data_IF_705855558518
#
_entry.id   IF_705855558518
#
_cell.length_a   1.000
_cell.length_b   1.000
_cell.length_c   1.000
_cell.angle_alpha   90.00
_cell.angle_beta   90.00
_cell.angle_gamma   90.00
#
_symmetry.space_group_name_H-M   'P 1'
#
loop_
_entity.id
_entity.type
_entity.pdbx_description
1 polymer ?
#
# COMPACT_ATOMS: atom_id res chain seq x y z
N UNK A 1 5.03 -17.37 -3.77
CA UNK A 1 5.14 -16.18 -3.59
C UNK A 1 6.49 -15.43 -4.72
N UNK A 2 5.44 -13.99 -4.67
CA UNK A 2 6.63 -13.21 -5.96
C UNK A 2 7.72 -12.28 -4.76
N UNK A 3 8.92 -12.42 -6.10
CA UNK A 3 9.98 -11.89 -5.05
C UNK A 3 10.77 -10.60 -6.50
N UNK A 4 10.91 -9.85 -5.35
CA UNK A 4 11.22 -8.47 -6.41
C UNK A 4 12.36 -7.98 -6.10
N UNK A 5 13.52 -7.51 -6.96
CA UNK A 5 14.85 -6.88 -6.06
C UNK A 5 15.18 -6.14 -6.76
N UNK A 6 16.36 -4.93 -6.91
CA UNK A 6 16.37 -4.22 -7.78
C UNK A 6 17.66 -2.78 -6.96
N UNK A 7 18.71 -2.83 -6.56
CA UNK A 7 19.09 -1.73 -6.37
C UNK A 7 18.98 -0.25 -7.45
N UNK A 8 19.20 -0.30 -8.40
CA UNK A 8 19.36 0.61 -8.98
C UNK A 8 17.76 0.80 -9.98
N UNK A 9 16.52 0.18 -9.00
CA UNK A 9 14.86 0.04 -9.61
C UNK A 9 14.53 1.58 -9.43
N UNK A 10 14.33 2.42 -9.86
CA UNK A 10 14.22 3.99 -9.94
C UNK A 10 11.94 3.92 -9.43
N UNK A 11 11.24 2.75 -10.18
CA UNK A 11 10.31 3.15 -10.32
C UNK A 11 9.42 1.52 -10.39
N UNK A 12 8.50 1.33 -9.66
CA UNK A 12 7.96 -0.14 -9.02
C UNK A 12 6.24 0.10 -9.28
N UNK A 13 5.64 -1.02 -10.12
CA UNK A 13 4.37 -0.76 -10.41
C UNK A 13 4.05 -2.40 -9.91
N UNK A 14 3.16 -2.47 -8.75
CA UNK A 14 2.39 -4.06 -8.27
C UNK A 14 1.07 -3.90 -9.22
N UNK A 15 0.33 -4.06 -9.85
CA UNK A 15 -0.93 -4.15 -9.88
C UNK A 15 -2.38 -5.29 -10.11
N UNK A 16 -3.08 -5.73 -9.90
CA UNK A 16 -3.53 -6.43 -10.50
C UNK A 16 -4.11 -7.56 -9.08
N UNK A 17 -4.20 -8.78 -9.15
CA UNK A 17 -5.17 -9.77 -8.75
C UNK A 17 -4.16 -10.99 -8.31
N UNK A 18 -3.82 -11.49 -7.06
CA UNK A 18 -2.52 -12.35 -6.74
C UNK A 18 -3.70 -13.75 -6.62
N UNK A 19 -3.59 -14.79 -6.70
CA UNK A 19 -3.84 -15.67 -6.24
C UNK A 19 -3.11 -16.85 -5.29
N UNK A 20 -3.54 -16.90 -3.98
CA UNK A 20 -2.74 -17.53 -3.15
C UNK A 20 -1.00 -17.38 -3.13
N UNK A 21 -0.72 -16.01 -3.57
CA UNK A 21 0.76 -15.41 -3.63
C UNK A 21 0.96 -14.35 -3.50
N UNK A 22 1.81 -14.39 -2.18
CA UNK A 22 2.29 -12.84 -1.56
C UNK A 22 3.46 -12.73 -2.21
N UNK A 23 3.66 -11.15 -1.97
CA UNK A 23 4.58 -9.93 -2.59
C UNK A 23 5.30 -9.84 -1.75
N UNK A 24 7.10 -9.83 -1.75
CA UNK A 24 8.40 -9.80 -0.95
C UNK A 24 9.28 -8.75 -2.03
N UNK A 25 9.58 -7.69 -1.17
CA UNK A 25 10.46 -6.10 -1.83
C UNK A 25 11.52 -6.76 -1.06
N UNK A 26 12.99 -6.69 -1.77
CA UNK A 26 14.09 -6.15 -0.90
C UNK A 26 14.97 -5.61 -1.87
N UNK A 27 15.94 -4.81 -1.40
CA UNK A 27 16.70 -4.15 -1.85
C UNK A 27 16.51 -3.14 -2.91
N UNK A 28 15.89 -1.97 -2.51
CA UNK A 28 15.09 -0.95 -3.35
C UNK A 28 15.60 0.45 -3.13
N UNK A 29 16.80 0.06 -2.55
CA UNK A 29 17.53 1.51 -2.41
C UNK A 29 17.72 2.86 -3.16
N UNK A 30 17.39 2.38 -4.46
CA UNK A 30 17.52 3.77 -5.55
C UNK A 30 15.59 3.80 -5.49
N UNK A 31 14.66 3.06 -5.41
CA UNK A 31 13.26 3.60 -5.45
C UNK A 31 12.75 4.85 -4.57
N UNK A 32 12.51 5.85 -6.06
CA UNK A 32 11.88 6.98 -5.66
C UNK A 32 10.40 6.79 -5.66
N UNK A 33 9.56 6.19 -6.25
CA UNK A 33 7.91 6.07 -6.99
C UNK A 33 7.73 4.32 -7.13
N UNK A 34 6.55 4.46 -6.40
CA UNK A 34 6.06 3.03 -6.07
C UNK A 34 4.28 3.43 -6.66
N UNK A 35 3.85 2.74 -6.70
CA UNK A 35 2.25 2.04 -7.29
C UNK A 35 2.25 0.50 -7.03
N UNK A 36 1.34 0.42 -5.99
CA UNK A 36 0.51 -0.57 -5.08
C UNK A 36 -0.49 -0.71 -4.99
N UNK A 37 -1.08 -1.59 -6.00
CA UNK A 37 -2.47 -1.68 -6.29
C UNK A 37 -3.01 -2.88 -6.50
N UNK A 38 -2.32 -4.10 -5.70
CA UNK A 38 -3.07 -5.70 -5.85
C UNK A 38 -3.87 -6.14 -4.90
N UNK A 39 -4.66 -6.80 -5.02
CA UNK A 39 -6.02 -7.57 -4.30
C UNK A 39 -5.19 -8.86 -4.02
N UNK A 40 -4.65 -9.32 -2.70
CA UNK A 40 -4.62 -10.96 -2.30
C UNK A 40 -5.93 -11.80 -2.32
N UNK A 41 -6.32 -12.55 -3.06
CA UNK A 41 -7.11 -13.51 -3.50
C UNK A 41 -7.04 -14.90 -2.80
N UNK A 42 -7.08 -15.17 -1.27
CA UNK A 42 -7.08 -16.66 -0.26
C UNK A 42 -8.27 -16.51 0.01
N UNK A 43 -8.52 -17.84 0.15
CA UNK A 43 -9.80 -18.86 0.80
C UNK A 43 -9.91 -18.28 1.95
N UNK A 44 -10.93 -18.11 2.94
CA UNK A 44 -11.51 -18.21 4.26
C UNK A 44 -10.04 -17.21 4.86
N UNK A 45 -9.70 -16.33 4.96
CA UNK A 45 -9.01 -15.27 4.67
C UNK A 45 -8.53 -14.86 6.60
N UNK A 46 -7.06 -15.61 6.89
CA UNK A 46 -6.84 -14.86 8.17
C UNK A 46 -6.52 -13.38 7.78
N UNK A 47 -7.11 -12.30 8.52
CA UNK A 47 -6.95 -10.45 8.62
C UNK A 47 -5.69 -10.38 8.85
N UNK A 48 -5.31 -11.27 9.88
CA UNK A 48 -3.90 -10.67 10.37
C UNK A 48 -2.53 -10.98 9.06
N UNK A 49 -2.70 -12.25 8.14
CA UNK A 49 -2.31 -12.10 6.90
C UNK A 49 -1.88 -11.29 6.20
N UNK A 50 -3.35 -10.64 5.52
CA UNK A 50 -3.25 -9.18 4.53
C UNK A 50 -2.75 -8.42 5.54
N UNK A 51 -2.75 -7.77 6.45
CA UNK A 51 -2.26 -6.80 7.23
C UNK A 51 -0.75 -6.85 7.22
N UNK A 52 -0.52 -8.10 7.85
CA UNK A 52 0.99 -8.53 7.88
C UNK A 52 2.21 -8.52 6.40
N UNK A 53 1.06 -8.53 5.23
CA UNK A 53 1.56 -8.87 3.93
C UNK A 53 1.86 -7.28 3.69
N UNK A 54 0.80 -6.23 3.65
CA UNK A 54 0.65 -4.66 3.53
C UNK A 54 1.68 -4.00 4.18
N UNK A 55 1.94 -4.13 5.61
CA UNK A 55 2.53 -3.80 6.23
C UNK A 55 4.51 -4.10 5.61
N UNK A 56 4.40 -5.30 5.36
CA UNK A 56 5.63 -5.49 5.29
C UNK A 56 6.23 -5.27 3.56
N UNK A 57 5.06 -4.86 2.99
CA UNK A 57 5.29 -3.93 1.61
C UNK A 57 5.62 -2.79 1.82
N UNK A 58 4.78 -2.04 2.92
CA UNK A 58 5.03 -0.57 3.28
C UNK A 58 6.63 -0.30 3.56
N UNK A 59 7.07 -1.32 4.82
CA UNK A 59 8.38 -0.93 5.30
C UNK A 59 9.50 -0.96 4.45
N UNK A 60 9.46 -2.09 3.04
CA UNK A 60 10.17 -1.80 2.08
C UNK A 60 10.48 -0.69 0.99
N UNK A 61 9.10 -0.01 1.14
CA UNK A 61 8.88 1.54 0.98
C UNK A 61 9.15 2.68 1.75
N UNK A 62 9.64 2.91 2.95
CA UNK A 62 9.18 3.40 3.55
C UNK A 62 9.62 4.96 2.91
N UNK A 63 11.00 4.41 2.75
CA UNK A 63 11.93 5.53 2.21
C UNK A 63 11.57 6.64 0.26
N UNK A 64 10.60 5.70 -0.24
CA UNK A 64 10.15 6.32 -1.17
C UNK A 64 9.77 7.52 -1.68
N UNK A 65 9.77 8.83 -2.49
CA UNK A 65 9.29 9.81 -2.31
C UNK A 65 7.82 9.75 -2.40
N UNK A 66 7.19 9.06 -3.31
CA UNK A 66 5.78 9.41 -4.19
C UNK A 66 5.22 7.84 -3.88
N UNK A 67 4.18 7.59 -3.38
CA UNK A 67 3.74 6.21 -3.17
C UNK A 67 2.29 6.55 -3.53
N UNK A 68 1.62 5.44 -4.66
CA UNK A 68 0.08 5.09 -4.74
C UNK A 68 -0.25 3.77 -4.51
N UNK A 69 -1.44 4.11 -3.56
CA UNK A 69 -2.02 2.99 -3.21
C UNK A 69 -3.44 2.72 -4.02
N UNK A 70 -3.42 1.09 -4.09
CA UNK A 70 -5.24 0.52 -4.42
C UNK A 70 -5.79 0.57 -2.69
N UNK A 71 -7.41 0.81 -3.34
CA UNK A 71 -8.03 0.53 -2.32
C UNK A 71 -8.13 -0.84 -1.47
N UNK A 72 -7.41 -2.13 -1.98
CA UNK A 72 -7.82 -3.44 -1.38
C UNK A 72 -6.66 -3.14 -0.38
N UNK A 73 -5.71 -2.35 -0.51
CA UNK A 73 -4.34 -1.95 0.57
C UNK A 73 -4.97 -1.04 1.63
N UNK A 74 -5.64 -0.21 1.27
CA UNK A 74 -6.33 1.02 2.19
C UNK A 74 -7.36 0.55 3.40
N UNK A 75 -8.28 -0.70 2.96
CA UNK A 75 -9.07 -1.40 3.35
C UNK A 75 -8.33 -1.90 4.28
N UNK A 76 -7.19 -3.14 3.91
CA UNK A 76 -6.65 -3.98 4.77
C UNK A 76 -5.93 -3.03 6.06
N UNK A 77 -5.25 -1.56 6.05
CA UNK A 77 -4.92 -0.89 6.94
C UNK A 77 -6.16 -0.50 7.96
N UNK A 78 -7.46 -0.09 7.16
CA UNK A 78 -8.59 0.07 7.75
C UNK A 78 -9.10 -0.57 8.86
N UNK A 79 -8.59 -1.87 8.58
CA UNK A 79 -9.09 -3.14 9.56
C UNK A 79 -8.22 -3.32 10.80
N UNK A 80 -6.72 -2.47 10.21
CA UNK A 80 -5.80 -2.97 10.94
C UNK A 80 -6.28 -2.30 12.39
N UNK A 81 -6.27 -1.01 12.21
CA UNK A 81 -6.13 -0.03 13.32
C UNK A 81 -6.65 -0.59 14.27
N UNK A 82 -8.26 -1.45 14.41
CA UNK A 82 -9.08 -2.56 15.43
C UNK A 82 -7.43 -3.26 16.61
N UNK A 83 -6.43 -3.41 15.37
CA UNK A 83 -5.48 -3.91 16.37
C UNK A 83 -4.37 -3.25 16.70
N UNK A 84 -4.26 -1.68 16.95
CA UNK A 84 -3.22 -1.15 16.78
C UNK A 84 -1.92 -0.94 16.24
N UNK A 85 -2.11 -1.62 14.63
CA UNK A 85 -1.43 -1.68 14.12
C UNK A 85 -0.91 -0.70 12.78
N UNK A 86 -0.04 0.31 13.15
CA UNK A 86 0.09 1.42 12.35
C UNK A 86 0.78 0.75 11.12
N UNK A 87 0.99 1.66 10.18
CA UNK A 87 2.24 1.84 8.87
C UNK A 87 3.49 2.13 9.82
N UNK A 88 4.37 1.94 8.97
CA UNK A 88 5.97 2.05 9.60
C UNK A 88 6.08 3.63 9.08
N UNK A 89 6.47 4.74 9.62
CA UNK A 89 6.45 6.20 9.98
C UNK A 89 7.68 6.11 8.69
N UNK A 90 7.37 7.11 7.82
CA UNK A 90 7.59 7.41 6.65
C UNK A 90 8.29 8.96 6.02
N UNK A 91 9.15 9.02 5.21
CA UNK A 91 9.71 10.21 4.88
C UNK A 91 9.39 10.71 3.48
N UNK A 92 7.53 10.14 2.72
CA UNK A 92 7.30 10.02 1.75
C UNK A 92 6.95 11.33 1.91
N UNK A 93 6.86 12.03 0.78
CA UNK A 93 6.58 13.76 0.36
C UNK A 93 5.21 13.60 -0.26
N UNK A 94 4.71 12.49 -1.47
CA UNK A 94 3.38 12.14 -2.15
C UNK A 94 2.86 10.93 -1.93
N UNK A 95 1.26 11.23 -1.34
CA UNK A 95 0.44 9.62 -1.07
C UNK A 95 -0.43 10.16 -2.42
N UNK A 96 -0.82 9.03 -3.31
CA UNK A 96 -2.00 8.93 -3.84
C UNK A 96 -3.07 7.75 -3.47
N UNK A 97 -4.05 7.85 -3.44
CA UNK A 97 -5.03 6.93 -3.54
C UNK A 97 -6.08 6.45 -3.70
N UNK A 98 -6.34 5.11 -4.39
CA UNK A 98 -7.15 5.01 -5.76
C UNK A 98 -7.73 4.13 -4.80
N UNK A 99 -9.35 4.82 -4.43
CA UNK A 99 -10.20 4.02 -3.19
C UNK A 99 -11.50 3.76 -4.28
N UNK A 100 -12.31 2.98 -3.99
CA UNK A 100 -13.08 3.11 -4.91
C UNK A 100 -14.41 3.76 -3.62
N UNK A 101 -16.04 4.27 -3.97
CA UNK A 101 -16.49 5.24 -3.31
C UNK A 101 -17.43 4.11 -2.05
N UNK A 102 -16.49 3.69 -1.45
CA UNK A 102 -17.23 2.71 -0.27
C UNK A 102 -16.86 3.29 0.95
N UNK A 103 -18.09 3.81 2.29
CA UNK A 103 -17.68 3.63 3.24
C UNK A 103 -16.65 2.71 3.94
N UNK A 104 -15.82 2.74 4.96
CA UNK A 104 -15.01 2.37 5.72
C UNK A 104 -13.57 2.54 5.41
N UNK A 105 -13.11 3.11 4.41
CA UNK A 105 -11.49 3.98 3.68
C UNK A 105 -10.96 4.69 5.14
N UNK A 106 -11.43 5.22 5.89
CA UNK A 106 -11.08 6.20 6.34
C UNK A 106 -10.03 6.48 7.25
N UNK A 107 -10.21 5.20 8.25
CA UNK A 107 -9.24 4.91 9.05
C UNK A 107 -7.55 4.55 8.62
N UNK A 108 -7.79 3.51 7.23
CA UNK A 108 -6.57 3.48 6.37
C UNK A 108 -5.87 4.41 6.37
N UNK A 109 -6.61 5.68 5.60
CA UNK A 109 -6.12 6.94 5.05
C UNK A 109 -5.58 7.60 6.33
N UNK A 110 -6.28 7.70 8.01
CA UNK A 110 -5.60 8.95 8.36
C UNK A 110 -4.58 7.92 9.28
N UNK A 111 -4.28 6.47 9.43
CA UNK A 111 -2.72 5.91 9.41
C UNK A 111 -1.76 6.24 9.04
N UNK A 112 -2.24 6.15 7.36
CA UNK A 112 -1.23 6.45 6.21
C UNK A 112 -0.51 7.90 6.39
N UNK A 113 -1.42 9.29 6.88
CA UNK A 113 -1.00 10.57 6.82
C UNK A 113 -0.29 10.81 8.31
N UNK A 114 -0.84 9.99 9.81
CA UNK A 114 -0.13 9.91 10.82
C UNK A 114 0.95 9.28 10.44
N UNK A 115 1.31 8.03 9.49
CA UNK A 115 2.71 7.59 9.31
C UNK A 115 3.13 8.37 8.51
N UNK A 116 3.33 9.17 7.73
CA UNK A 116 4.04 10.43 6.71
C UNK A 116 4.03 11.77 7.51
N UNK A 117 4.85 12.18 8.50
CA UNK A 117 5.38 13.47 9.00
C UNK A 117 5.70 14.67 7.81
N UNK A 118 6.11 14.03 6.69
CA UNK A 118 7.16 14.90 6.11
C UNK A 118 5.92 15.21 4.54
N UNK A 119 4.48 14.55 4.50
CA UNK A 119 3.22 14.38 3.33
C UNK A 119 3.57 16.01 3.12
N UNK A 120 3.50 16.39 1.77
CA UNK A 120 3.43 17.63 1.06
C UNK A 120 2.45 17.42 -0.34
N UNK A 121 1.88 16.39 -0.74
CA UNK A 121 1.23 15.97 -1.91
C UNK A 121 -0.04 14.96 -1.13
N UNK A 122 -1.13 15.34 -1.41
CA UNK A 122 -2.04 13.99 -1.33
C UNK A 122 -3.33 14.10 -2.08
N UNK A 123 -3.50 13.02 -3.20
CA UNK A 123 -3.99 13.02 -4.28
C UNK A 123 -5.37 11.76 -3.46
N UNK A 124 -6.51 12.29 -3.62
CA UNK A 124 -7.82 11.05 -3.43
C UNK A 124 -8.38 11.03 -4.74
N UNK A 125 -8.13 9.71 -5.84
CA UNK A 125 -8.95 9.34 -6.61
C UNK A 125 -10.12 8.18 -6.20
N UNK A 126 -10.97 8.85 -6.08
CA UNK A 126 -12.54 8.16 -6.00
C UNK A 126 -12.93 7.26 -7.17
N UNK A 127 -12.99 5.88 -7.51
CA UNK A 127 -13.57 5.87 -8.52
C UNK A 127 -14.69 4.44 -8.07
N UNK A 128 -15.73 4.57 -8.73
CA UNK A 128 -16.99 3.84 -8.87
C UNK A 128 -17.21 2.31 -8.77
N UNK A 129 -16.11 1.94 -9.66
CA UNK A 129 -15.48 0.35 -9.91
C UNK A 129 -14.10 0.49 -9.76
N UNK A 130 -13.30 -0.91 -9.47
CA UNK A 130 -12.13 -1.13 -8.83
C UNK A 130 -11.43 -0.61 -10.03
N UNK A 131 -10.94 0.53 -10.29
CA UNK A 131 -10.17 1.63 -11.04
C UNK A 131 -8.96 1.53 -10.97
N UNK A 132 -7.43 0.89 -11.25
CA UNK A 132 -6.08 1.03 -10.61
C UNK A 132 -5.43 1.80 -10.89
N UNK A 133 -4.41 2.53 -9.68
CA UNK A 133 -3.58 3.33 -10.00
C UNK A 133 -3.23 3.35 -11.35
N UNK A 134 -3.14 3.94 -12.39
CA UNK A 134 -2.82 4.63 -13.59
C UNK A 134 -2.41 6.06 -13.46
#
# INVERSE_FOLDING_TARGET
QLEISGPNLESLEISGTLHRTTVKLNDLGSLENAIIDFEVRVGKACYEFHLELVRGVLEELRDVKTLALGGWCIKVLSAGEKYYLSPPSSTRRSLTFCIPVILWDHLGIVNMLHSSPSLETLVIKLSCFSDKCG
#
